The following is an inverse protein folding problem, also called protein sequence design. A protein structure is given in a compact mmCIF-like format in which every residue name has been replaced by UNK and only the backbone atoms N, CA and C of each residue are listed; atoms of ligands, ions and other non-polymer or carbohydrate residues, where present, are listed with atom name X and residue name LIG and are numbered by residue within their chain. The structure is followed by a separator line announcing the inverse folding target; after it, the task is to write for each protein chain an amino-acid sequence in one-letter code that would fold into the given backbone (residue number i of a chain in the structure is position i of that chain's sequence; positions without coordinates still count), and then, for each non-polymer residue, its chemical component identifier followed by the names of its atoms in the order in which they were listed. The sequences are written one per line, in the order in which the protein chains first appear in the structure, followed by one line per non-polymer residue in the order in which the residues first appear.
data_IF_355853126627
#
_entry.id   IF_355853126627
#
_cell.length_a   1.000
_cell.length_b   1.000
_cell.length_c   1.000
_cell.angle_alpha   90.00
_cell.angle_beta   90.00
_cell.angle_gamma   90.00
#
_symmetry.space_group_name_H-M   'P 1'
#
loop_
_entity.id
_entity.type
_entity.pdbx_description
1 polymer ?
#
# COMPACT_ATOMS: atom_id res chain seq x y z
N UNK A 1 -23.66 8.09 9.09
CA UNK A 1 -23.36 6.66 9.46
C UNK A 1 -22.08 5.92 9.20
N UNK A 2 -21.34 6.27 7.97
CA UNK A 2 -20.19 5.86 7.24
C UNK A 2 -19.55 6.64 7.84
N UNK A 3 -18.14 5.88 7.80
CA UNK A 3 -16.98 6.56 8.65
C UNK A 3 -15.53 5.88 8.07
N UNK A 4 -14.57 6.42 8.06
CA UNK A 4 -13.32 5.65 7.88
C UNK A 4 -12.29 6.17 9.02
N UNK A 5 -11.37 4.80 9.52
CA UNK A 5 -10.66 5.41 10.53
C UNK A 5 -9.38 4.87 10.26
N UNK A 6 -8.30 5.38 10.69
CA UNK A 6 -7.07 4.77 9.98
C UNK A 6 -6.26 5.25 11.86
N UNK A 7 -5.26 4.43 11.93
CA UNK A 7 -4.24 4.72 13.36
C UNK A 7 -3.03 3.63 12.82
N UNK A 8 -1.94 4.37 13.11
CA UNK A 8 -0.67 4.08 12.81
C UNK A 8 0.31 5.14 12.52
N UNK A 9 1.73 4.91 12.97
CA UNK A 9 2.23 5.56 11.92
C UNK A 9 2.65 5.52 10.59
N UNK A 10 3.16 6.39 10.13
CA UNK A 10 3.46 6.80 8.77
C UNK A 10 2.12 6.96 7.65
N UNK A 11 0.81 6.62 8.71
CA UNK A 11 0.01 7.67 7.67
C UNK A 11 -0.42 8.73 7.93
N UNK A 12 -0.68 9.20 6.80
CA UNK A 12 -1.33 11.10 6.05
C UNK A 12 -3.05 10.34 5.72
N UNK A 13 -3.56 11.42 6.64
CA UNK A 13 -4.76 11.32 5.51
C UNK A 13 -4.63 12.72 4.60
N UNK A 14 -4.87 12.67 3.20
CA UNK A 14 -4.99 13.70 2.39
C UNK A 14 -6.47 14.48 2.24
N UNK A 15 -7.06 13.38 1.83
CA UNK A 15 -8.59 13.84 2.10
C UNK A 15 -9.61 13.15 2.45
N UNK A 16 -10.82 13.57 2.65
CA UNK A 16 -12.06 13.08 3.29
C UNK A 16 -13.07 13.92 2.81
N UNK A 17 -13.95 12.80 2.18
CA UNK A 17 -14.89 13.63 1.22
C UNK A 17 -16.22 12.83 1.05
N UNK A 18 -17.60 13.87 1.10
CA UNK A 18 -18.56 12.90 1.02
C UNK A 18 -18.86 12.76 -0.35
N UNK A 19 -19.29 11.70 -1.73
CA UNK A 19 -19.52 12.10 -3.18
C UNK A 19 -21.61 12.03 -3.19
N UNK A 20 -22.11 12.93 -3.53
CA UNK A 20 -23.51 13.30 -3.66
C UNK A 20 -24.00 12.41 -4.84
N UNK A 21 -23.53 11.15 -4.92
CA UNK A 21 -24.19 10.12 -5.43
C UNK A 21 -25.79 9.60 -5.14
N UNK A 22 -26.53 9.73 -5.67
CA UNK A 22 -27.77 9.59 -5.27
C UNK A 22 -28.73 7.87 -5.25
N UNK A 23 -27.53 6.74 -5.55
CA UNK A 23 -27.83 5.40 -5.43
C UNK A 23 -28.23 4.70 -4.85
N UNK A 24 -28.51 5.57 -3.42
CA UNK A 24 -28.95 5.36 -1.98
C UNK A 24 -29.67 6.37 -1.35
N UNK A 25 -30.15 5.93 -0.58
CA UNK A 25 -30.04 7.18 0.35
C UNK A 25 -29.17 7.30 1.50
N UNK A 26 -28.15 6.35 1.58
CA UNK A 26 -26.54 6.52 1.63
C UNK A 26 -26.16 7.23 0.92
N UNK A 27 -25.04 8.21 1.16
CA UNK A 27 -23.96 9.13 0.28
C UNK A 27 -22.77 8.80 0.57
N UNK A 28 -21.86 7.91 -0.67
CA UNK A 28 -20.93 7.35 -0.46
C UNK A 28 -19.67 8.46 0.13
N UNK A 29 -18.29 7.77 0.93
CA UNK A 29 -17.54 8.51 1.49
C UNK A 29 -16.45 8.03 1.02
N UNK A 30 -15.07 9.28 0.76
CA UNK A 30 -14.05 8.66 0.02
C UNK A 30 -12.89 9.06 1.21
N UNK A 31 -11.99 7.87 1.79
CA UNK A 31 -10.70 9.17 2.27
C UNK A 31 -9.65 8.49 1.69
N UNK A 32 -8.54 9.54 1.45
CA UNK A 32 -7.49 9.36 0.56
C UNK A 32 -6.15 9.57 1.53
N UNK A 33 -5.36 8.30 1.38
CA UNK A 33 -4.05 8.67 2.40
C UNK A 33 -2.95 8.04 1.63
N UNK A 34 -1.60 9.04 2.07
CA UNK A 34 -0.57 8.84 2.26
C UNK A 34 0.50 7.73 3.19
N UNK A 35 0.69 6.63 2.72
CA UNK A 35 1.20 5.66 3.41
C UNK A 35 2.76 5.61 3.63
N UNK A 36 3.62 5.59 4.68
CA UNK A 36 5.12 5.16 4.38
C UNK A 36 5.44 3.77 4.34
N UNK A 37 6.03 3.26 3.04
CA UNK A 37 6.31 1.96 3.19
C UNK A 37 8.06 1.53 3.19
N UNK A 38 8.13 0.70 4.00
CA UNK A 38 9.19 0.37 3.84
C UNK A 38 9.89 -0.68 2.84
N UNK A 39 10.27 -0.15 1.49
CA UNK A 39 10.66 -1.19 0.60
C UNK A 39 12.32 -1.74 0.62
N UNK A 40 12.62 -3.47 0.90
CA UNK A 40 13.46 -3.98 1.06
C UNK A 40 13.84 -4.52 -0.47
N UNK A 41 15.24 -4.79 -0.31
CA UNK A 41 15.64 -5.05 -1.59
C UNK A 41 15.56 -6.81 -1.53
N UNK A 42 15.17 -7.70 -2.33
CA UNK A 42 15.33 -9.17 -1.87
C UNK A 42 16.11 -9.85 -1.94
N UNK A 43 17.49 -9.28 -2.23
CA UNK A 43 18.65 -9.61 -2.14
C UNK A 43 19.14 -9.57 -0.28
N UNK A 44 19.10 -8.45 0.10
CA UNK A 44 19.37 -7.97 1.28
C UNK A 44 18.75 -8.47 2.30
N UNK A 45 16.68 -8.63 2.22
CA UNK A 45 15.94 -9.16 2.45
C UNK A 45 16.05 -11.19 2.82
N UNK A 46 16.63 -11.41 1.69
CA UNK A 46 16.71 -12.90 1.96
C UNK A 46 17.66 -13.18 2.48
N UNK A 47 18.85 -12.39 2.53
CA UNK A 47 20.31 -12.54 3.46
C UNK A 47 20.11 -12.37 5.10
N UNK A 48 18.93 -10.66 4.74
CA UNK A 48 18.74 -10.73 6.75
C UNK A 48 17.83 -12.01 7.06
N UNK A 49 17.01 -12.69 6.52
CA UNK A 49 15.89 -13.61 6.40
C UNK A 49 16.84 -14.76 7.24
N UNK A 50 17.55 -14.96 6.25
CA UNK A 50 18.48 -16.53 6.04
C UNK A 50 19.67 -15.81 7.82
N UNK A 51 19.54 -15.38 8.00
CA UNK A 51 20.60 -15.26 9.55
C UNK A 51 19.40 -15.23 10.79
N UNK A 52 18.46 -14.90 10.56
CA UNK A 52 17.22 -14.87 11.65
C UNK A 52 16.23 -16.67 11.07
N UNK A 53 16.58 -18.02 10.91
CA UNK A 53 16.37 -18.65 10.67
C UNK A 53 14.73 -19.50 10.65
N UNK A 54 14.21 -18.06 10.13
CA UNK A 54 12.84 -18.28 9.53
C UNK A 54 12.40 -18.76 7.66
N UNK A 55 11.98 -20.21 8.07
CA UNK A 55 11.67 -20.51 6.43
C UNK A 55 10.96 -20.25 5.78
N UNK A 56 11.21 -19.61 4.68
CA UNK A 56 10.12 -19.21 3.42
C UNK A 56 9.66 -20.33 2.43
N UNK A 57 8.42 -20.43 2.50
CA UNK A 57 7.71 -21.39 1.31
C UNK A 57 8.22 -20.42 -0.11
N UNK A 58 9.10 -20.83 -1.12
CA UNK A 58 9.71 -20.43 -2.14
C UNK A 58 8.01 -20.76 -3.19
N UNK A 59 6.99 -19.63 -2.79
CA UNK A 59 6.27 -19.66 -4.07
C UNK A 59 6.37 -18.50 -4.57
N UNK A 60 6.63 -19.32 -5.89
CA UNK A 60 7.40 -18.55 -6.94
C UNK A 60 6.39 -17.83 -7.95
N UNK A 61 5.24 -17.11 -7.20
CA UNK A 61 4.54 -16.01 -7.73
C UNK A 61 5.06 -14.84 -7.21
N UNK A 62 5.65 -14.45 -6.89
CA UNK A 62 6.54 -12.91 -6.75
C UNK A 62 7.21 -12.63 -8.10
N UNK A 63 7.64 -13.83 -9.00
CA UNK A 63 8.67 -13.55 -10.22
C UNK A 63 7.73 -12.85 -11.44
N UNK A 64 6.31 -12.33 -11.15
CA UNK A 64 5.86 -12.10 -12.55
C UNK A 64 5.36 -10.32 -12.61
N UNK A 65 5.36 -10.00 -11.00
CA UNK A 65 5.47 -8.57 -10.71
C UNK A 65 6.82 -8.13 -10.69
N UNK A 66 7.21 -7.99 -12.14
CA UNK A 66 8.30 -7.29 -12.60
C UNK A 66 8.29 -5.66 -11.79
N UNK A 67 8.97 -5.72 -10.54
CA UNK A 67 9.27 -4.22 -10.01
C UNK A 67 10.12 -3.49 -10.99
N UNK A 68 10.17 -3.08 -12.07
CA UNK A 68 10.45 -2.23 -12.77
C UNK A 68 10.80 -0.61 -11.66
N UNK A 69 11.45 -0.68 -11.10
CA UNK A 69 12.26 0.59 -10.53
C UNK A 69 11.73 1.57 -11.19
N UNK A 70 11.07 2.20 -12.04
CA UNK A 70 10.70 2.87 -13.20
C UNK A 70 9.40 3.23 -12.31
N UNK A 71 8.65 2.21 -11.89
CA UNK A 71 7.06 2.86 -11.40
C UNK A 71 6.68 3.76 -10.26
N UNK A 72 8.41 3.92 -9.44
CA UNK A 72 7.98 4.27 -8.63
C UNK A 72 8.06 6.06 -8.37
N UNK A 73 8.90 6.27 -9.96
CA UNK A 73 9.06 7.87 -10.86
C UNK A 73 8.21 8.37 -11.88
N UNK A 74 6.85 7.20 -11.80
CA UNK A 74 6.02 7.66 -12.96
C UNK A 74 4.90 8.33 -12.16
N UNK A 75 4.62 7.48 -10.97
CA UNK A 75 2.96 8.49 -10.34
C UNK A 75 3.56 9.38 -9.61
N UNK A 76 4.41 10.17 -9.27
CA UNK A 76 4.62 11.33 -8.82
C UNK A 76 4.32 12.89 -10.15
N UNK A 77 4.13 12.24 -11.33
CA UNK A 77 3.85 12.97 -12.49
C UNK A 77 3.27 12.91 -13.75
N UNK A 78 1.35 12.81 -12.83
CA UNK A 78 0.33 13.13 -13.44
C UNK A 78 -1.06 13.41 -12.63
#
# INVERSE_FOLDING_TARGET
CDRVLAFGKGLQQISYRRIEKKLSDHRPIVATFIADVEVFCHKKLQRALSVTDAELDENPFLGEFGFNSDFSQKLILE
#
